data_IF_686340074325
#
_entry.id   IF_686340074325
#
_cell.length_a   1.000
_cell.length_b   1.000
_cell.length_c   1.000
_cell.angle_alpha   90.00
_cell.angle_beta   90.00
_cell.angle_gamma   90.00
#
_symmetry.space_group_name_H-M   'P 1'
#
loop_
_entity.id
_entity.type
_entity.pdbx_description
1 polymer ?
#
# COMPACT_ATOMS: atom_id res chain seq x y z
N UNK A 1 1.25 5.71 -26.24
CA UNK A 1 -0.18 6.34 -24.82
C UNK A 1 0.13 4.98 -24.29
N UNK A 2 0.25 3.56 -24.19
CA UNK A 2 0.50 2.46 -23.69
C UNK A 2 1.91 2.99 -22.55
N UNK A 3 3.13 3.58 -23.50
CA UNK A 3 4.28 3.76 -22.91
C UNK A 3 4.23 4.72 -21.44
N UNK A 4 3.58 5.61 -21.62
CA UNK A 4 2.95 6.79 -20.41
C UNK A 4 2.24 5.88 -18.72
N UNK A 5 1.71 4.85 -19.36
CA UNK A 5 1.23 4.23 -18.33
C UNK A 5 1.87 3.05 -17.47
N UNK A 6 2.88 2.76 -18.53
CA UNK A 6 4.05 1.91 -17.82
C UNK A 6 5.05 2.84 -16.76
N UNK A 7 5.61 3.84 -17.52
CA UNK A 7 6.44 4.46 -17.42
C UNK A 7 5.76 5.36 -15.59
N UNK A 8 4.18 5.55 -15.79
CA UNK A 8 4.08 5.91 -13.97
C UNK A 8 4.08 4.69 -13.22
N UNK A 9 3.72 3.59 -13.68
CA UNK A 9 3.69 2.25 -12.52
C UNK A 9 4.70 1.90 -12.23
N UNK A 10 6.22 2.08 -13.07
CA UNK A 10 7.18 2.00 -12.37
C UNK A 10 8.01 3.07 -11.55
N UNK A 11 7.43 4.00 -11.86
CA UNK A 11 7.96 5.41 -11.08
C UNK A 11 7.21 4.85 -9.73
N UNK A 12 5.39 4.70 -9.25
CA UNK A 12 5.02 4.08 -8.21
C UNK A 12 5.59 3.05 -7.43
N UNK A 13 6.19 2.20 -8.32
CA UNK A 13 7.00 0.92 -7.60
C UNK A 13 7.95 1.10 -6.95
N UNK A 14 9.06 2.25 -7.61
CA UNK A 14 10.06 3.29 -6.95
C UNK A 14 9.86 3.65 -6.08
N UNK A 15 9.03 4.77 -5.94
CA UNK A 15 8.47 5.58 -5.14
C UNK A 15 7.76 4.79 -2.89
N UNK A 16 7.21 3.52 -3.79
CA UNK A 16 7.06 2.94 -2.99
C UNK A 16 7.55 1.98 -2.09
N UNK A 17 8.53 1.81 -2.94
CA UNK A 17 9.90 0.88 -2.63
C UNK A 17 10.71 1.66 -1.19
N UNK A 18 10.83 2.91 -1.64
CA UNK A 18 11.77 4.02 -1.03
C UNK A 18 10.43 4.44 0.74
N UNK A 19 9.54 4.03 0.64
CA UNK A 19 8.37 4.35 1.44
C UNK A 19 8.39 3.00 2.33
N UNK A 20 8.32 1.79 1.98
CA UNK A 20 8.46 0.89 2.64
C UNK A 20 9.99 0.52 3.36
N UNK A 21 10.53 1.04 2.57
CA UNK A 21 12.29 0.61 3.29
C UNK A 21 12.18 1.66 4.56
N UNK A 22 11.83 2.85 4.49
CA UNK A 22 11.47 4.26 5.71
C UNK A 22 10.55 3.44 6.99
N UNK A 23 9.72 2.55 6.24
CA UNK A 23 8.22 2.42 6.93
C UNK A 23 7.76 0.72 6.85
N UNK A 24 9.10 -0.22 7.13
CA UNK A 24 8.36 -1.37 6.89
C UNK A 24 7.17 -2.08 7.19
N UNK A 25 6.67 -1.84 8.57
CA UNK A 25 5.25 -2.51 9.05
C UNK A 25 4.19 -1.85 7.84
N UNK A 26 4.38 -1.00 7.17
CA UNK A 26 3.10 -0.81 6.08
C UNK A 26 3.43 -1.58 4.61
N UNK A 27 4.60 -2.27 4.83
CA UNK A 27 5.24 -3.67 4.05
C UNK A 27 4.45 -4.47 4.19
N UNK A 28 4.55 -4.79 5.59
CA UNK A 28 3.90 -6.00 6.23
C UNK A 28 2.43 -6.08 5.86
N UNK A 29 1.83 -4.81 6.41
CA UNK A 29 0.42 -5.19 6.58
C UNK A 29 -0.07 -5.13 5.30
N UNK A 30 0.44 -4.68 3.99
CA UNK A 30 0.04 -5.02 2.76
C UNK A 30 0.26 -6.13 1.90
N UNK A 31 1.36 -6.65 2.62
CA UNK A 31 1.65 -8.02 1.91
C UNK A 31 0.56 -9.09 2.60
N UNK A 32 0.69 -8.33 4.19
CA UNK A 32 -0.69 -9.54 4.61
C UNK A 32 -1.92 -9.45 4.68
N UNK A 33 -2.36 -8.29 3.99
CA UNK A 33 -3.71 -8.41 2.74
C UNK A 33 -3.73 -9.07 2.24
N UNK A 34 -2.73 -9.59 1.53
CA UNK A 34 -2.78 -10.43 0.26
C UNK A 34 -2.95 -11.54 0.33
N UNK A 35 -2.08 -11.91 1.35
CA UNK A 35 -1.69 -13.63 2.38
C UNK A 35 -3.24 -13.65 2.70
N UNK A 36 -4.03 -13.22 3.86
CA UNK A 36 -5.20 -13.07 3.81
C UNK A 36 -6.07 -13.48 3.00
N UNK A 37 -6.69 -12.45 2.10
CA UNK A 37 -7.23 -13.02 0.76
C UNK A 37 -7.05 -14.23 0.05
N UNK A 38 -6.08 -14.99 0.06
CA UNK A 38 -5.45 -15.86 -0.94
C UNK A 38 -6.09 -16.91 0.07
N UNK A 39 -5.80 -16.90 1.71
CA UNK A 39 -6.51 -18.18 1.90
C UNK A 39 -8.46 -18.29 2.36
N UNK A 40 -8.36 -16.82 2.62
CA UNK A 40 -10.48 -16.34 2.67
C UNK A 40 -11.30 -16.72 1.34
N UNK A 41 -10.57 -17.04 0.06
CA UNK A 41 -11.49 -17.71 -1.05
C UNK A 41 -11.22 -19.32 -0.82
N UNK A 42 -10.13 -20.04 -0.12
CA UNK A 42 -10.82 -21.50 0.33
C UNK A 42 -11.53 -22.09 1.76
N UNK A 43 -12.14 -20.37 2.61
CA UNK A 43 -12.81 -20.95 3.45
C UNK A 43 -13.85 -20.64 3.99
N UNK A 44 -14.04 -19.39 3.87
CA UNK A 44 -15.33 -18.54 3.79
C UNK A 44 -16.61 -18.51 3.38
N UNK A 45 -17.75 -18.45 3.65
CA UNK A 45 -19.15 -18.82 3.02
C UNK A 45 -19.27 -17.18 2.72
N UNK A 46 -18.86 -15.93 3.04
CA UNK A 46 -19.05 -14.75 2.57
C UNK A 46 -17.88 -13.77 1.58
N UNK A 47 -17.20 -14.58 0.75
CA UNK A 47 -15.44 -14.29 0.69
C UNK A 47 -15.65 -12.38 0.32
N UNK A 48 -16.26 -11.98 -0.52
CA UNK A 48 -16.55 -10.29 -0.97
C UNK A 48 -16.81 -9.52 0.62
N UNK A 49 -17.55 -10.02 1.75
CA UNK A 49 -17.44 -8.95 2.48
C UNK A 49 -16.37 -9.31 3.62
N UNK A 50 -15.92 -10.33 3.87
CA UNK A 50 -15.02 -10.51 4.35
C UNK A 50 -13.59 -9.85 3.70
N UNK A 51 -13.45 -10.43 2.56
CA UNK A 51 -12.63 -9.36 1.95
C UNK A 51 -12.69 -7.64 2.25
N UNK A 52 -13.87 -7.07 2.14
CA UNK A 52 -13.92 -5.82 1.79
C UNK A 52 -13.87 -5.55 3.77
N UNK A 53 -13.83 -6.14 4.70
CA UNK A 53 -13.97 -5.80 5.86
C UNK A 53 -11.86 -5.96 6.56
N UNK A 54 -11.36 -7.04 5.64
CA UNK A 54 -10.09 -6.98 5.54
C UNK A 54 -9.02 -6.32 5.03
N UNK A 55 -9.80 -5.36 3.96
CA UNK A 55 -9.33 -4.63 3.24
C UNK A 55 -9.35 -3.23 4.28
N UNK A 56 -11.01 -2.85 4.16
CA UNK A 56 -10.77 -1.57 5.42
C UNK A 56 -9.84 -1.28 6.57
N UNK A 57 -9.56 -2.34 7.02
CA UNK A 57 -9.05 -2.74 8.25
C UNK A 57 -7.55 -2.32 8.11
N UNK A 58 -7.18 -3.26 7.11
CA UNK A 58 -5.44 -2.52 6.63
C UNK A 58 -5.35 -1.58 6.21
N UNK A 59 -6.16 -1.04 5.37
CA UNK A 59 -5.83 0.83 5.00
C UNK A 59 -6.16 1.38 6.09
N UNK A 60 -6.82 1.50 6.81
CA UNK A 60 -6.91 2.28 8.29
C UNK A 60 -5.69 2.10 9.21
N UNK A 61 -5.15 0.74 9.22
CA UNK A 61 -3.95 0.67 10.23
C UNK A 61 -2.99 1.19 9.38
N UNK A 62 -2.78 1.30 7.92
CA UNK A 62 -2.09 1.87 7.47
C UNK A 62 -1.34 3.66 7.19
N UNK A 63 -2.98 4.18 7.39
CA UNK A 63 -3.62 5.29 7.21
C UNK A 63 -3.11 6.41 8.56
N UNK A 64 -3.19 5.07 9.64
CA UNK A 64 -2.84 5.65 10.93
C UNK A 64 -1.41 5.69 11.23
N UNK A 65 -0.47 4.84 10.48
CA UNK A 65 0.84 4.97 10.86
C UNK A 65 1.43 5.69 10.06
N UNK A 66 0.89 6.05 8.70
CA UNK A 66 1.08 7.13 7.92
C UNK A 66 0.93 9.08 8.69
N UNK A 67 -0.05 9.03 9.45
CA UNK A 67 -0.69 10.03 10.24
C UNK A 67 0.03 10.13 11.40
N UNK A 68 0.92 9.24 12.36
CA UNK A 68 1.81 9.23 13.37
C UNK A 68 3.38 9.58 12.62
N UNK A 69 3.66 9.60 11.56
CA UNK A 69 4.73 9.96 10.90
C UNK A 69 4.75 11.67 10.86
N UNK A 70 5.78 12.24 11.24
CA UNK A 70 5.86 13.95 11.71
C UNK A 70 6.58 14.47 10.16
N UNK A 71 6.81 13.61 9.35
CA UNK A 71 7.57 14.07 8.40
C UNK A 71 6.24 14.06 7.09
N UNK A 72 5.45 12.73 6.90
CA UNK A 72 4.25 13.30 6.06
C UNK A 72 3.31 14.50 6.83
N UNK A 73 3.21 14.14 7.94
CA UNK A 73 2.09 15.65 8.69
C UNK A 73 2.64 17.07 8.20
N UNK A 74 3.88 17.48 8.02
CA UNK A 74 4.58 18.81 7.77
C UNK A 74 4.73 18.32 6.39
N UNK A 75 4.34 17.47 5.35
CA UNK A 75 4.65 17.57 3.70
C UNK A 75 3.55 17.52 3.70
N UNK A 76 2.40 17.00 3.80
CA UNK A 76 0.61 17.26 3.71
C UNK A 76 0.53 19.18 3.84
N UNK A 77 0.45 19.26 4.89
CA UNK A 77 0.62 20.74 5.57
C UNK A 77 1.37 21.57 4.73
N UNK A 78 2.77 21.34 4.23
CA UNK A 78 3.25 21.97 3.35
C UNK A 78 2.71 22.23 1.89
N UNK A 79 2.13 20.88 1.34
CA UNK A 79 1.69 21.26 0.16
C UNK A 79 0.18 21.96 -0.05
N UNK A 80 -0.29 21.55 1.42
CA UNK A 80 -1.79 22.22 1.16
C UNK A 80 -2.95 21.03 1.54
N UNK A 81 -3.01 20.52 1.35
CA UNK A 81 -3.40 18.96 1.33
C UNK A 81 -4.35 18.17 2.74
N UNK A 82 -4.90 17.55 2.58
CA UNK A 82 -5.51 17.06 3.97
C UNK A 82 -4.93 15.71 4.34
N UNK A 83 -4.49 15.87 5.24
CA UNK A 83 -3.31 14.66 5.64
C UNK A 83 -4.07 13.22 5.68
N UNK A 84 -5.37 12.90 6.22
CA UNK A 84 -6.13 12.11 6.66
C UNK A 84 -6.89 11.72 5.06
N UNK A 85 -7.30 12.11 3.88
CA UNK A 85 -7.80 11.56 3.32
C UNK A 85 -6.66 11.42 2.44
N UNK A 86 -5.46 11.67 2.30
CA UNK A 86 -3.78 11.07 1.69
C UNK A 86 -3.64 10.54 2.21
N UNK A 87 -3.28 10.06 3.44
CA UNK A 87 -3.10 8.82 4.17
C UNK A 87 -4.17 7.28 4.09
N UNK A 88 -5.12 7.64 3.81
CA UNK A 88 -5.90 6.67 3.00
C UNK A 88 -5.65 6.11 1.75
N UNK A 89 -5.77 7.25 0.76
CA UNK A 89 -5.32 6.69 -1.13
C UNK A 89 -3.99 6.56 -0.87
N UNK A 90 -2.93 7.00 0.02
CA UNK A 90 -1.93 6.29 -0.12
C UNK A 90 -1.71 4.63 0.24
N UNK A 91 -2.23 4.46 1.23
CA UNK A 91 -2.08 3.43 1.82
C UNK A 91 -2.93 2.20 1.19
N UNK A 92 -4.37 2.30 -0.09
CA UNK A 92 -4.74 1.93 -0.75
C UNK A 92 -3.88 1.49 -2.02
N UNK A 93 -2.91 3.01 -2.73
CA UNK A 93 -2.15 2.68 -3.66
C UNK A 93 -0.81 1.64 -3.20
N UNK A 94 -0.66 1.63 -1.64
CA UNK A 94 0.69 0.41 -1.53
C UNK A 94 0.27 -0.55 -1.53
N UNK A 95 -1.13 -1.26 -0.77
CA UNK A 95 -1.79 -2.13 -1.20
C UNK A 95 -1.80 -3.03 -2.24
N UNK A 96 -2.23 -2.17 -3.04
CA UNK A 96 -2.19 -2.81 -5.13
C UNK A 96 -0.49 -2.59 -5.61
N UNK A 97 0.06 -2.04 -5.15
CA UNK A 97 1.37 -1.78 -5.63
C UNK A 97 2.20 -3.28 -5.00
N UNK A 98 2.50 -3.77 -3.62
CA UNK A 98 3.06 -4.20 -2.90
C UNK A 98 3.75 -5.52 -3.05
N UNK A 99 2.80 -6.26 -4.30
CA UNK A 99 3.38 -7.35 -4.97
C UNK A 99 4.19 -7.18 -6.10
N UNK A 100 4.41 -5.66 -6.57
CA UNK A 100 5.06 -5.24 -7.91
C UNK A 100 5.77 -4.99 -7.72
N UNK A 101 6.34 -4.19 -6.40
CA UNK A 101 7.54 -3.84 -5.40
C UNK A 101 8.24 -5.40 -4.85
N UNK A 102 7.63 -6.69 -4.50
CA UNK A 102 8.31 -8.00 -4.10
C UNK A 102 8.94 -8.31 -5.23
N UNK A 103 8.25 -8.25 -6.33
CA UNK A 103 8.34 -8.74 -7.67
C UNK A 103 9.86 -8.05 -8.47
N UNK A 104 9.60 -6.70 -8.12
CA UNK A 104 11.10 -5.89 -8.67
C UNK A 104 12.14 -6.52 -7.60
N UNK A 105 12.40 -6.43 -6.39
CA UNK A 105 13.06 -6.87 -5.43
C UNK A 105 13.94 -8.25 -5.71
N UNK A 106 12.93 -8.83 -6.29
CA UNK A 106 13.16 -10.49 -5.99
C UNK A 106 14.39 -11.06 -7.45
N UNK A 107 13.59 -9.88 -8.51
CA UNK A 107 14.84 -9.77 -9.62
C UNK A 107 16.07 -9.06 -9.94
N UNK A 108 16.26 -8.61 -8.71
CA UNK A 108 17.68 -8.09 -8.67
C UNK A 108 18.40 -8.77 -8.01
N UNK A 109 17.72 -10.01 -7.00
CA UNK A 109 18.56 -10.64 -6.29
C UNK A 109 19.45 -11.86 -7.66
N UNK A 110 18.43 -12.07 -8.27
CA UNK A 110 19.01 -12.90 -9.54
C UNK A 110 20.26 -12.62 -10.37
#
# INVERSE_FOLDING_TARGET
>A
MIERIDHNRQKLIRDYKIVFEALPQLKQLALGYWEQIKELTSSSLHPLEDESTIFSDTVLKMAQILLEDENFQSTMKKVGVNAEENAIIESVLMVETVLDVETDDNNKMQ
#
